data_IF_986977269905
#
_entry.id   IF_986977269905
#
_cell.length_a   1.000
_cell.length_b   1.000
_cell.length_c   1.000
_cell.angle_alpha   90.00
_cell.angle_beta   90.00
_cell.angle_gamma   90.00
#
_symmetry.space_group_name_H-M   'P 1'
#
loop_
_entity.id
_entity.type
_entity.pdbx_description
1 polymer ?
#
# COMPACT_ATOMS: atom_id res chain seq x y z
N UNK A 1 -18.69 -7.66 -2.46
CA UNK A 1 -18.30 -6.18 -1.86
C UNK A 1 -17.22 -5.45 -2.97
N UNK A 2 -17.19 -4.65 -2.75
CA UNK A 2 -16.10 -3.35 -3.33
C UNK A 2 -15.12 -3.06 -2.14
N UNK A 3 -13.82 -3.80 -3.04
CA UNK A 3 -12.91 -4.01 -1.95
C UNK A 3 -11.84 -2.85 -1.59
N UNK A 4 -11.67 -2.55 -0.53
CA UNK A 4 -11.49 -1.17 0.77
C UNK A 4 -9.95 -0.75 0.11
N UNK A 5 -9.39 -0.44 -0.29
CA UNK A 5 -8.09 -0.19 -0.24
C UNK A 5 -7.44 1.17 0.67
N UNK A 6 -5.98 0.76 1.61
CA UNK A 6 -5.75 2.05 1.97
C UNK A 6 -4.44 2.55 1.54
N UNK A 7 -4.51 4.01 1.42
CA UNK A 7 -3.24 4.28 0.31
C UNK A 7 -2.93 5.27 1.26
N UNK A 8 -1.26 5.18 1.76
CA UNK A 8 -0.46 5.88 2.72
C UNK A 8 0.66 6.22 1.66
N UNK A 9 0.54 7.83 1.76
CA UNK A 9 1.63 8.69 1.12
C UNK A 9 1.20 10.00 1.81
N UNK A 10 2.66 10.93 1.72
CA UNK A 10 2.58 11.98 2.08
C UNK A 10 2.52 13.28 1.71
N UNK A 11 2.93 12.70 0.43
CA UNK A 11 2.61 13.68 -1.05
C UNK A 11 1.29 13.76 -1.51
N UNK A 12 0.57 15.06 -1.38
CA UNK A 12 -0.98 15.13 -1.90
C UNK A 12 -1.23 15.01 -3.23
N UNK A 13 0.24 15.46 -3.57
CA UNK A 13 -0.36 14.97 -5.03
C UNK A 13 -0.62 13.51 -6.08
N UNK A 14 0.16 12.72 -5.32
CA UNK A 14 0.74 11.19 -5.46
C UNK A 14 -0.57 10.38 -4.67
N UNK A 15 -1.07 11.52 -3.31
CA UNK A 15 -2.15 10.36 -3.16
C UNK A 15 -3.76 10.98 -3.72
N UNK A 16 -3.76 12.28 -3.78
CA UNK A 16 -4.86 12.62 -4.94
C UNK A 16 -5.00 11.90 -6.36
N UNK A 17 -3.99 11.25 -7.30
CA UNK A 17 -3.71 10.78 -8.10
C UNK A 17 -4.03 9.37 -7.71
N UNK A 18 -3.26 8.59 -6.66
CA UNK A 18 -3.84 7.27 -6.29
C UNK A 18 -5.31 7.07 -6.20
N UNK A 19 -6.08 7.64 -5.16
CA UNK A 19 -7.15 7.64 -4.93
C UNK A 19 -7.81 8.35 -5.98
N UNK A 20 -8.16 9.38 -6.88
CA UNK A 20 -9.00 9.28 -8.10
C UNK A 20 -8.90 8.00 -9.35
N UNK A 21 -7.55 7.32 -9.07
CA UNK A 21 -7.53 6.17 -10.03
C UNK A 21 -8.27 5.43 -9.59
N UNK A 22 -8.57 4.78 -8.29
CA UNK A 22 -8.69 4.07 -7.23
C UNK A 22 -10.14 4.11 -7.29
N UNK A 23 -10.92 4.93 -7.18
CA UNK A 23 -11.95 5.44 -6.93
C UNK A 23 -12.77 5.21 -8.74
N UNK A 24 -12.04 5.95 -9.64
CA UNK A 24 -12.43 5.74 -11.19
C UNK A 24 -13.03 4.20 -11.41
N UNK A 25 -12.48 3.45 -10.71
CA UNK A 25 -12.19 1.98 -10.72
C UNK A 25 -12.67 1.10 -10.40
N UNK A 26 -14.13 1.97 -9.29
CA UNK A 26 -14.95 1.11 -8.14
C UNK A 26 -14.29 0.80 -6.70
N UNK A 27 -12.70 1.04 -6.60
CA UNK A 27 -12.28 0.56 -5.09
C UNK A 27 -12.92 1.74 -4.48
N UNK A 28 -13.40 1.11 -2.77
CA UNK A 28 -13.54 2.29 -1.73
C UNK A 28 -11.62 2.16 -1.06
N UNK A 29 -11.71 3.96 -0.95
CA UNK A 29 -10.29 4.56 -0.41
C UNK A 29 -10.12 4.75 0.47
N UNK A 30 -9.73 4.45 1.40
CA UNK A 30 -9.18 4.72 2.76
C UNK A 30 -8.09 5.44 2.38
N UNK A 31 -7.17 6.64 3.23
CA UNK A 31 -5.67 7.68 2.94
C UNK A 31 -5.34 7.99 4.41
N UNK A 32 -4.27 7.87 4.56
CA UNK A 32 -3.27 8.03 5.39
C UNK A 32 -1.74 8.81 4.86
N UNK A 33 -1.58 10.07 5.65
CA UNK A 33 -0.71 10.81 5.18
C UNK A 33 0.81 10.60 6.10
N UNK A 34 0.95 9.65 6.78
CA UNK A 34 1.83 8.71 7.60
C UNK A 34 1.83 7.52 8.10
N UNK A 35 2.77 7.34 9.04
CA UNK A 35 2.48 5.84 9.35
C UNK A 35 2.10 5.49 10.72
N UNK A 36 2.27 6.01 11.45
CA UNK A 36 0.92 6.70 12.37
C UNK A 36 -0.42 6.61 12.18
N UNK A 37 -0.48 7.62 11.47
CA UNK A 37 -2.09 7.48 10.98
C UNK A 37 -2.80 6.33 10.26
N UNK A 38 -1.81 5.07 9.38
CA UNK A 38 -1.99 4.06 8.63
C UNK A 38 -2.28 3.16 9.55
N UNK A 39 -1.72 3.06 10.73
CA UNK A 39 -1.73 2.13 11.57
C UNK A 39 -3.30 2.96 12.61
N UNK A 40 -3.72 3.62 13.00
CA UNK A 40 -4.72 3.91 13.73
C UNK A 40 -6.12 3.32 12.61
N UNK A 41 -5.58 3.60 11.47
CA UNK A 41 -6.85 3.51 10.29
C UNK A 41 -6.96 1.99 9.80
N UNK A 42 -6.24 1.17 10.21
CA UNK A 42 -6.12 -0.74 10.03
C UNK A 42 -7.42 -0.93 11.43
N UNK A 43 -7.16 -0.34 12.66
CA UNK A 43 -7.63 -0.97 13.99
C UNK A 43 -9.13 -0.62 13.33
N UNK A 44 -9.56 0.44 13.12
CA UNK A 44 -11.30 1.34 12.95
C UNK A 44 -11.83 0.66 12.04
N UNK A 45 -10.66 0.36 10.41
CA UNK A 45 -11.88 -0.54 9.37
C UNK A 45 -10.75 -1.72 8.72
N UNK A 46 -11.54 -2.66 8.04
CA UNK A 46 -10.90 -3.46 7.38
C UNK A 46 -10.69 -3.08 5.85
N UNK A 47 -9.07 -3.51 5.51
CA UNK A 47 -9.08 -3.28 4.24
C UNK A 47 -8.73 -4.50 3.54
N UNK A 48 -8.33 -4.65 2.67
CA UNK A 48 -8.37 -6.03 1.06
C UNK A 48 -6.64 -5.53 1.29
N UNK A 49 -6.07 -4.08 0.89
CA UNK A 49 -5.18 -4.28 0.21
C UNK A 49 -4.37 -2.76 1.23
N UNK A 50 -2.87 -2.62 1.25
CA UNK A 50 -2.54 -1.35 1.67
C UNK A 50 -1.64 -1.54 0.60
N UNK A 51 -1.74 0.30 -0.15
CA UNK A 51 -0.68 0.93 -0.91
C UNK A 51 0.35 2.17 -0.13
N UNK A 52 1.31 1.47 0.27
CA UNK A 52 2.60 1.79 1.24
C UNK A 52 3.76 2.28 0.41
N UNK A 53 3.07 3.57 0.73
CA UNK A 53 4.73 4.92 0.36
C UNK A 53 5.75 3.87 1.29
N UNK A 54 7.32 4.02 0.63
CA UNK A 54 8.04 3.56 1.34
C UNK A 54 8.74 4.49 1.86
N UNK A 55 8.89 5.75 1.43
CA UNK A 55 9.30 6.87 2.14
C UNK A 55 8.20 7.62 2.62
N UNK A 56 8.20 7.78 3.92
CA UNK A 56 7.33 8.51 5.09
C UNK A 56 8.32 9.46 6.04
N UNK A 57 7.38 10.35 6.49
CA UNK A 57 7.64 10.95 7.00
C UNK A 57 7.60 10.22 8.49
N UNK A 58 8.41 10.29 9.50
CA UNK A 58 7.96 9.92 11.05
C UNK A 58 8.51 8.38 11.37
N UNK A 59 7.86 7.90 10.47
CA UNK A 59 7.82 6.13 10.35
C UNK A 59 8.19 5.81 8.91
N UNK A 60 9.41 4.80 8.67
CA UNK A 60 9.32 4.65 7.33
C UNK A 60 8.38 3.57 6.68
N UNK A 61 7.98 3.07 5.93
CA UNK A 61 7.58 2.23 5.49
C UNK A 61 7.50 0.74 5.76
N UNK A 62 8.79 0.69 6.16
CA UNK A 62 9.24 -0.53 6.73
C UNK A 62 8.83 -1.27 8.33
N UNK A 63 9.32 -0.04 8.95
CA UNK A 63 8.33 0.13 10.21
C UNK A 63 6.86 -0.05 10.15
N UNK A 64 6.27 0.60 9.33
CA UNK A 64 5.05 0.45 9.34
C UNK A 64 4.44 -1.23 8.89
N UNK A 65 4.90 -1.49 8.04
CA UNK A 65 5.02 -2.43 7.61
C UNK A 65 4.75 -3.99 8.04
N UNK A 66 6.35 -3.95 9.31
CA UNK A 66 6.85 -4.86 10.22
C UNK A 66 5.54 -4.42 11.22
N UNK A 67 4.76 -3.78 11.76
CA UNK A 67 3.88 -3.14 13.00
C UNK A 67 2.56 -4.32 11.93
N UNK A 68 2.34 -3.89 11.23
CA UNK A 68 1.56 -4.54 9.94
C UNK A 68 1.38 -6.19 10.44
N UNK A 69 2.40 -6.39 10.16
CA UNK A 69 2.64 -8.17 10.32
C UNK A 69 2.80 -8.91 11.52
N UNK A 70 3.45 -8.29 12.29
CA UNK A 70 3.75 -8.51 13.88
C UNK A 70 2.51 -8.59 14.28
N UNK A 71 1.26 -7.82 14.12
CA UNK A 71 -0.23 -7.99 14.53
C UNK A 71 -1.01 -8.90 14.06
N UNK A 72 -1.34 -9.87 14.84
CA UNK A 72 -2.44 -10.81 13.74
C UNK A 72 -3.81 -10.39 13.33
N UNK A 73 -4.33 -9.68 13.58
CA UNK A 73 -5.93 -8.75 13.08
C UNK A 73 -5.44 -7.77 11.70
N UNK A 74 -4.08 -8.03 11.69
CA UNK A 74 -3.66 -7.02 10.06
C UNK A 74 -2.66 -7.67 9.57
N UNK A 75 -2.07 -8.91 9.72
CA UNK A 75 -1.09 -9.50 9.33
C UNK A 75 -0.80 -10.01 7.78
N UNK A 76 -2.31 -10.41 8.00
CA UNK A 76 -3.19 -11.18 6.59
C UNK A 76 -3.52 -10.36 5.17
N UNK A 77 -3.34 -9.04 5.90
CA UNK A 77 -3.70 -7.78 4.75
C UNK A 77 -2.43 -7.82 3.94
N UNK A 78 -3.34 -7.68 2.66
CA UNK A 78 -2.07 -7.47 0.97
C UNK A 78 -1.20 -6.48 1.42
N UNK A 79 0.08 -6.05 1.80
CA UNK A 79 0.36 -4.53 1.81
C UNK A 79 1.67 -4.46 0.23
N UNK A 80 1.34 -3.65 -0.82
CA UNK A 80 2.39 -3.53 -1.68
C UNK A 80 2.90 -2.05 -1.48
N UNK A 81 4.65 -2.21 -1.94
CA UNK A 81 5.33 -0.75 -1.43
C UNK A 81 5.29 -0.20 -2.96
N UNK A 82 4.85 1.34 -2.65
CA UNK A 82 5.04 2.03 -3.12
C UNK A 82 6.86 2.68 -3.74
N UNK A 83 7.47 2.43 -4.50
CA UNK A 83 8.70 2.91 -4.35
C UNK A 83 9.06 4.12 -5.53
N UNK A 84 10.29 4.84 -5.56
CA UNK A 84 10.46 5.62 -6.26
C UNK A 84 12.12 4.92 -6.79
N UNK A 85 12.39 4.31 -6.21
CA UNK A 85 13.53 3.03 -6.18
C UNK A 85 13.22 1.65 -6.75
N UNK A 86 13.38 1.28 -8.43
CA UNK A 86 13.16 0.10 -9.15
C UNK A 86 14.89 -0.58 -8.95
N UNK A 87 15.56 -0.08 -8.05
CA UNK A 87 16.73 -0.62 -8.20
C UNK A 87 17.06 -2.09 -8.11
N UNK A 88 17.51 -2.90 -9.16
CA UNK A 88 17.77 -3.93 -8.79
C UNK A 88 18.51 -4.39 -7.41
N UNK A 89 17.15 -5.17 -6.58
CA UNK A 89 17.46 -5.39 -4.59
C UNK A 89 16.58 -4.88 -4.05
N UNK A 90 15.89 -3.73 -3.82
CA UNK A 90 15.17 -2.84 -3.10
C UNK A 90 13.68 -4.09 -3.47
N UNK A 91 13.43 -4.71 -4.32
CA UNK A 91 12.36 -5.23 -4.75
C UNK A 91 12.45 -6.77 -3.59
N UNK A 92 13.80 -7.48 -3.62
CA UNK A 92 13.40 -8.54 -3.42
C UNK A 92 13.90 -7.90 -1.44
N UNK A 93 14.19 -7.20 -0.96
CA UNK A 93 14.19 -6.98 0.52
C UNK A 93 12.86 -6.29 0.60
N UNK A 94 11.81 -5.81 -0.26
CA UNK A 94 10.16 -5.49 0.63
C UNK A 94 9.12 -6.98 0.15
N UNK A 95 9.68 -7.83 -0.82
CA UNK A 95 8.70 -9.70 -0.38
C UNK A 95 9.58 -10.28 1.08
N UNK A 96 10.84 -10.06 0.80
CA UNK A 96 11.44 -10.48 2.13
C UNK A 96 10.75 -10.30 3.10
N UNK A 97 10.26 -8.77 3.54
CA UNK A 97 10.06 -8.24 4.55
C UNK A 97 8.42 -8.35 4.80
N UNK A 98 7.68 -9.24 3.37
CA UNK A 98 6.38 -9.57 3.65
C UNK A 98 5.64 -8.54 2.65
N UNK A 99 5.93 -8.27 2.14
CA UNK A 99 5.48 -7.10 0.82
C UNK A 99 4.70 -8.26 0.12
N UNK A 100 3.30 -8.28 -0.30
CA UNK A 100 2.99 -8.96 -1.72
C UNK A 100 3.34 -8.51 -3.03
N UNK A 101 3.93 -7.17 -2.98
CA UNK A 101 4.45 -6.89 -4.02
C UNK A 101 4.88 -5.38 -4.26
N UNK A 102 5.01 -4.82 -5.38
CA UNK A 102 5.82 -3.22 -5.55
C UNK A 102 5.18 -2.75 -6.73
N UNK A 103 5.02 -1.45 -6.46
CA UNK A 103 4.98 -0.81 -7.58
C UNK A 103 5.72 0.38 -7.52
N UNK A 104 6.14 0.50 -8.71
CA UNK A 104 7.65 1.83 -9.26
C UNK A 104 7.12 3.14 -9.11
N UNK A 105 7.39 4.13 -8.80
CA UNK A 105 7.11 5.39 -9.01
C UNK A 105 7.98 5.97 -10.58
N UNK A 106 7.51 7.17 -10.81
CA UNK A 106 5.90 6.97 -11.00
C UNK A 106 4.92 6.17 -11.81
N UNK A 107 3.83 6.34 -11.37
CA UNK A 107 2.84 5.10 -11.52
C UNK A 107 2.77 5.38 -13.27
N UNK A 108 2.76 4.06 -13.88
CA UNK A 108 2.39 3.86 -14.78
C UNK A 108 1.04 3.51 -14.79
N UNK A 109 0.14 4.05 -15.46
CA UNK A 109 -1.61 3.92 -14.85
C UNK A 109 -2.10 2.40 -15.34
N UNK A 110 -1.50 2.22 -16.76
CA UNK A 110 -1.87 1.28 -17.74
C UNK A 110 -1.74 -0.16 -16.68
N UNK A 111 -0.45 -0.16 -16.18
CA UNK A 111 -0.01 -1.28 -15.46
C UNK A 111 -0.51 -0.97 -13.78
N UNK A 112 -0.58 -0.13 -13.31
CA UNK A 112 -1.00 -0.29 -12.12
C UNK A 112 -2.82 -0.92 -11.69
N UNK A 113 -3.72 -0.21 -12.96
CA UNK A 113 -4.60 -1.01 -13.20
C UNK A 113 -4.79 -2.29 -13.42
N UNK A 114 -3.66 -2.86 -14.26
CA UNK A 114 -3.68 -4.32 -14.53
C UNK A 114 -3.23 -4.87 -12.72
N UNK A 115 -2.27 -4.46 -12.28
CA UNK A 115 -1.45 -5.17 -10.59
C UNK A 115 -2.19 -4.81 -10.00
N UNK A 116 -3.67 -3.91 -9.50
CA UNK A 116 -4.44 -3.43 -8.41
C UNK A 116 -5.43 -4.94 -7.76
N UNK A 117 -6.14 -5.73 -9.43
CA UNK A 117 -6.55 -7.11 -8.75
C UNK A 117 -5.71 -8.31 -8.46
N UNK A 118 -4.41 -8.17 -9.08
CA UNK A 118 -3.13 -9.53 -8.54
C UNK A 118 -3.32 -9.37 -7.21
N UNK A 119 -2.97 -7.97 -6.55
CA UNK A 119 -2.79 -7.80 -5.25
C UNK A 119 -4.04 -8.02 -4.46
N UNK A 120 -5.46 -7.98 -4.96
CA UNK A 120 -6.55 -8.40 -3.99
C UNK A 120 -6.18 -9.93 -3.77
N UNK A 121 -6.23 -10.68 -4.81
CA UNK A 121 -6.35 -12.13 -4.57
C UNK A 121 -5.35 -13.28 -4.44
N UNK A 122 -3.84 -12.52 -3.64
CA UNK A 122 -3.42 -13.25 -2.99
C UNK A 122 -3.19 -12.75 -1.79
N UNK A 123 -4.10 -13.39 -1.29
CA UNK A 123 -3.92 -14.23 0.87
C UNK A 123 -2.83 -15.39 0.62
N UNK A 124 -1.91 -14.99 1.26
CA UNK A 124 -0.47 -16.08 1.54
C UNK A 124 -1.07 -17.42 1.46
#
# INVERSE_FOLDING_TARGET
MMAQILVVEDNPMNMELTVDLLESWGYEVGQAEDGPEALDKVKEAKYDLILLDMQLPRMDGLEVLSHLKEDPDTADISVVALTAHSMAGDEAKFLDAGCTGYISKPIDIHEFKKQIPEYLGKTA
#
